data_IF_353358526669
#
_entry.id   IF_353358526669
#
_cell.length_a   1.000
_cell.length_b   1.000
_cell.length_c   1.000
_cell.angle_alpha   90.00
_cell.angle_beta   90.00
_cell.angle_gamma   90.00
#
_symmetry.space_group_name_H-M   'P 1'
#
loop_
_entity.id
_entity.type
_entity.pdbx_description
1 polymer ?
#
# COMPACT_ATOMS: atom_id res chain seq x y z
N UNK A 1 -52.96 -26.32 -17.44
CA UNK A 1 -52.48 -24.71 -17.00
C UNK A 1 -51.46 -25.04 -15.75
N UNK A 2 -50.23 -24.68 -15.89
CA UNK A 2 -49.29 -24.72 -14.83
C UNK A 2 -49.25 -23.28 -14.32
N UNK A 3 -49.73 -22.57 -12.84
CA UNK A 3 -48.97 -21.92 -11.57
C UNK A 3 -48.06 -22.35 -11.36
N UNK A 4 -46.93 -21.83 -11.36
CA UNK A 4 -45.28 -21.91 -11.04
C UNK A 4 -45.58 -20.46 -9.88
N UNK A 5 -45.56 -21.34 -8.43
CA UNK A 5 -45.06 -20.48 -7.46
C UNK A 5 -43.42 -20.24 -7.43
N UNK A 6 -43.26 -19.14 -7.72
CA UNK A 6 -41.85 -18.59 -7.30
C UNK A 6 -41.54 -18.77 -5.87
N UNK A 7 -40.72 -19.76 -5.06
CA UNK A 7 -40.51 -20.19 -3.74
C UNK A 7 -39.10 -19.31 -3.84
N UNK A 8 -39.06 -18.08 -3.08
CA UNK A 8 -37.94 -16.92 -2.99
C UNK A 8 -37.41 -17.94 -1.97
N UNK A 9 -35.87 -18.55 -2.26
CA UNK A 9 -35.37 -18.92 -1.03
C UNK A 9 -34.46 -17.51 -0.19
N UNK A 10 -35.26 -18.25 1.52
CA UNK A 10 -34.77 -17.31 2.28
C UNK A 10 -33.48 -17.29 2.62
N UNK A 11 -32.59 -17.99 2.02
CA UNK A 11 -30.86 -18.12 2.73
C UNK A 11 -30.47 -17.00 1.28
N UNK A 12 -30.97 -16.57 0.80
CA UNK A 12 -29.35 -15.23 0.03
C UNK A 12 -29.62 -14.29 0.72
N UNK A 13 -30.33 -13.85 1.87
CA UNK A 13 -30.40 -12.71 2.07
C UNK A 13 -29.65 -12.56 3.48
N UNK A 14 -29.43 -13.83 4.40
CA UNK A 14 -28.58 -14.07 5.58
C UNK A 14 -27.18 -14.14 4.85
N UNK A 15 -27.08 -14.56 3.67
CA UNK A 15 -25.85 -14.55 3.41
C UNK A 15 -25.11 -13.27 2.76
N UNK A 16 -26.08 -12.51 2.57
CA UNK A 16 -25.54 -11.19 1.58
C UNK A 16 -25.64 -10.56 2.78
N UNK A 17 -25.87 -10.47 3.85
CA UNK A 17 -25.62 -9.73 5.52
C UNK A 17 -23.82 -9.94 6.35
N UNK A 18 -23.38 -10.69 5.72
CA UNK A 18 -21.78 -11.12 6.26
C UNK A 18 -21.40 -10.85 5.51
N UNK A 19 -20.87 -10.27 4.18
CA UNK A 19 -20.41 -9.70 3.62
C UNK A 19 -20.25 -8.35 3.56
N UNK A 20 -21.71 -7.74 3.96
CA UNK A 20 -21.48 -6.24 4.35
C UNK A 20 -20.59 -6.08 5.56
N UNK A 21 -20.07 -6.49 6.51
CA UNK A 21 -19.74 -6.26 7.73
C UNK A 21 -18.13 -6.64 7.92
N UNK A 22 -17.87 -7.21 6.25
CA UNK A 22 -16.00 -7.64 6.24
C UNK A 22 -15.16 -5.93 5.54
N UNK A 23 -15.97 -5.47 4.76
CA UNK A 23 -15.38 -4.86 3.56
C UNK A 23 -15.03 -3.23 3.87
N UNK A 24 -15.05 -3.04 5.23
CA UNK A 24 -14.31 -1.74 5.87
C UNK A 24 -13.37 -1.47 6.35
N UNK A 25 -12.38 -1.95 5.58
CA UNK A 25 -10.88 -1.39 5.76
C UNK A 25 -10.68 -0.05 4.67
N UNK A 26 -10.67 0.84 5.26
CA UNK A 26 -10.38 2.18 4.94
C UNK A 26 -9.07 2.08 4.83
N UNK A 27 -8.40 1.81 3.69
CA UNK A 27 -7.27 2.49 2.83
C UNK A 27 -6.60 4.19 3.13
N UNK A 28 -6.55 4.41 4.18
CA UNK A 28 -6.11 5.97 4.59
C UNK A 28 -4.47 6.04 3.85
N UNK A 29 -5.20 6.41 2.57
CA UNK A 29 -3.47 6.96 1.81
C UNK A 29 -2.70 7.77 2.63
N UNK A 30 -1.47 6.75 3.23
CA UNK A 30 -0.03 7.95 4.06
C UNK A 30 -0.10 8.46 2.95
N UNK A 31 -0.13 10.22 3.83
CA UNK A 31 0.77 11.38 3.21
C UNK A 31 2.28 10.84 3.00
N UNK A 32 3.14 10.77 2.19
CA UNK A 32 4.48 10.59 1.69
C UNK A 32 5.12 11.49 2.87
N UNK A 33 6.18 11.71 3.29
CA UNK A 33 6.53 12.28 4.35
C UNK A 33 7.44 13.53 3.53
N UNK A 34 7.68 15.19 3.36
CA UNK A 34 8.63 15.71 2.49
C UNK A 34 10.18 15.66 2.87
N UNK A 35 10.70 15.52 1.57
CA UNK A 35 12.12 14.97 1.83
C UNK A 35 12.83 17.32 2.64
N UNK A 36 13.65 16.71 4.19
CA UNK A 36 13.70 18.23 4.33
C UNK A 36 14.97 18.81 3.20
N UNK A 37 15.30 20.03 3.52
CA UNK A 37 16.42 20.65 2.86
C UNK A 37 17.50 19.91 2.85
N UNK A 38 18.37 19.73 1.94
CA UNK A 38 19.42 18.90 1.47
C UNK A 38 18.90 17.53 2.59
N UNK A 39 18.14 16.81 2.69
CA UNK A 39 17.92 15.15 2.66
C UNK A 39 17.11 14.59 1.24
N UNK A 40 17.21 13.28 1.12
CA UNK A 40 16.54 12.44 0.45
C UNK A 40 15.92 11.64 1.44
N UNK A 41 14.81 10.58 0.84
CA UNK A 41 14.30 9.75 1.03
C UNK A 41 14.17 8.47 0.17
N UNK A 42 14.83 7.67 0.53
CA UNK A 42 14.36 5.76 0.05
C UNK A 42 13.32 5.34 0.86
N UNK A 43 12.51 5.08 -0.17
CA UNK A 43 11.52 3.65 0.56
C UNK A 43 11.90 2.34 -0.01
N UNK A 44 11.98 1.54 0.66
CA UNK A 44 11.95 -0.15 0.64
C UNK A 44 10.37 -0.49 0.92
N UNK A 45 9.96 -1.01 -0.39
CA UNK A 45 8.49 -1.56 -0.18
C UNK A 45 8.47 -3.17 -0.20
N UNK A 46 7.72 -3.86 0.65
CA UNK A 46 8.37 -5.20 1.08
C UNK A 46 5.99 -5.71 0.40
N UNK A 47 5.94 -7.52 -0.09
CA UNK A 47 4.91 -8.13 -0.43
C UNK A 47 3.99 -7.65 1.07
N UNK A 48 4.40 -7.81 2.77
CA UNK A 48 3.21 -7.73 3.42
C UNK A 48 3.78 -7.47 4.67
N UNK A 49 3.11 -7.49 5.52
CA UNK A 49 3.59 -6.84 7.09
C UNK A 49 5.09 -7.27 7.72
N UNK A 50 4.88 -8.53 7.47
CA UNK A 50 6.52 -9.10 8.00
C UNK A 50 7.61 -8.14 7.87
N UNK A 51 7.71 -7.45 6.20
CA UNK A 51 8.62 -6.70 5.91
C UNK A 51 10.07 -7.78 5.55
N UNK A 52 9.79 -8.84 5.16
CA UNK A 52 10.79 -9.58 4.97
C UNK A 52 11.16 -10.12 3.29
N UNK A 53 10.09 -9.89 2.62
CA UNK A 53 10.49 -9.96 0.81
C UNK A 53 10.54 -8.73 0.33
N UNK A 54 12.06 -8.17 -0.26
CA UNK A 54 11.19 -6.66 -1.10
C UNK A 54 10.76 -6.63 -2.23
N UNK A 55 9.74 -6.22 -2.66
CA UNK A 55 8.86 -6.46 -4.02
C UNK A 55 9.30 -4.60 -4.81
N UNK A 56 9.70 -3.67 -4.14
CA UNK A 56 10.32 -2.68 -4.90
C UNK A 56 10.92 -1.46 -3.85
N UNK A 57 11.41 -0.28 -4.54
CA UNK A 57 12.10 0.64 -4.15
C UNK A 57 11.83 2.22 -4.63
N UNK A 58 11.85 3.18 -4.20
CA UNK A 58 11.67 4.49 -4.80
C UNK A 58 12.54 5.30 -4.03
N UNK A 59 13.27 6.30 -4.59
CA UNK A 59 13.69 7.21 -3.51
C UNK A 59 13.71 8.53 -4.86
N UNK A 60 13.75 10.06 -3.87
CA UNK A 60 13.73 10.98 -4.21
C UNK A 60 14.58 12.27 -3.26
N UNK A 61 14.69 12.98 -3.47
CA UNK A 61 15.03 14.16 -3.03
C UNK A 61 16.69 15.02 -3.26
N UNK A 62 17.28 15.55 -2.71
CA UNK A 62 18.61 16.49 -2.35
C UNK A 62 20.01 15.55 -2.76
N UNK A 63 19.79 14.13 -2.65
CA UNK A 63 21.35 13.72 -3.14
C UNK A 63 20.75 12.08 -3.64
N UNK A 64 21.84 11.71 -3.99
CA UNK A 64 21.54 10.47 -4.96
C UNK A 64 20.87 10.84 -5.91
N UNK A 65 21.25 9.93 -7.23
CA UNK A 65 20.12 9.19 -8.48
C UNK A 65 18.68 9.09 -8.27
N UNK A 66 17.29 9.89 -8.05
CA UNK A 66 16.60 9.46 -7.98
C UNK A 66 16.05 7.96 -8.64
N UNK A 67 14.99 6.68 -8.25
CA UNK A 67 15.17 5.79 -8.58
C UNK A 67 13.50 5.41 -8.75
N UNK A 68 13.02 4.24 -9.32
CA UNK A 68 11.83 3.93 -8.90
C UNK A 68 11.86 2.56 -9.87
N UNK A 69 11.42 1.45 -8.87
CA UNK A 69 11.09 0.02 -9.24
C UNK A 69 10.34 -0.43 -8.47
N UNK A 70 9.70 -1.87 -9.06
CA UNK A 70 9.16 -2.96 -8.48
C UNK A 70 7.96 -2.18 -8.30
N UNK A 71 7.00 -3.65 -6.89
CA UNK A 71 6.27 -2.80 -6.76
C UNK A 71 5.83 -1.69 -5.17
N UNK A 72 5.05 -1.05 -5.40
CA UNK A 72 4.92 0.20 -4.19
C UNK A 72 3.26 -0.39 -3.65
N UNK A 73 3.99 -1.08 -2.60
CA UNK A 73 2.29 -1.52 -1.00
C UNK A 73 2.75 -0.43 -0.37
N UNK A 74 1.56 -0.84 0.22
CA UNK A 74 1.41 -0.28 2.05
C UNK A 74 2.41 -0.69 3.19
N UNK A 75 3.38 -1.89 2.85
CA UNK A 75 4.22 -2.81 3.56
C UNK A 75 5.45 -1.83 2.95
N UNK A 76 5.97 -0.58 3.92
CA UNK A 76 6.84 0.13 3.11
C UNK A 76 8.09 0.65 4.48
N UNK A 77 9.30 0.58 4.67
CA UNK A 77 9.81 1.47 5.55
C UNK A 77 10.85 3.00 4.52
N UNK A 78 10.65 3.68 5.20
CA UNK A 78 10.90 5.35 5.32
C UNK A 78 12.58 5.17 5.37
N UNK A 79 13.77 5.32 4.72
CA UNK A 79 15.06 5.87 4.88
C UNK A 79 15.02 7.64 4.95
N UNK A 80 15.45 7.98 6.29
CA UNK A 80 16.08 9.44 5.11
C UNK A 80 17.87 9.78 5.35
N UNK A 81 18.15 9.84 4.34
CA UNK A 81 19.30 10.26 4.11
C UNK A 81 19.75 11.78 4.43
N UNK A 82 20.52 12.07 5.11
CA UNK A 82 20.86 13.87 5.30
C UNK A 82 22.54 13.91 4.59
N UNK A 83 22.07 14.51 3.04
CA UNK A 83 22.86 14.45 1.59
C UNK A 83 24.05 15.81 2.51
N UNK A 84 24.95 15.00 3.56
CA UNK A 84 26.18 16.18 3.99
C UNK A 84 27.41 15.90 2.62
N UNK A 85 27.82 17.14 3.05
CA UNK A 85 29.12 16.66 1.75
C UNK A 85 30.36 16.19 1.69
N UNK A 86 29.71 14.94 1.71
CA UNK A 86 30.61 14.01 1.16
C UNK A 86 30.13 13.70 -0.22
N UNK A 87 30.94 14.14 -1.46
CA UNK A 87 30.28 13.02 -2.55
C UNK A 87 30.92 11.80 -2.62
N UNK A 88 29.75 10.97 -2.62
CA UNK A 88 29.45 9.77 -3.52
C UNK A 88 30.77 9.49 -4.10
N UNK A 89 31.91 8.41 -3.89
CA UNK A 89 32.69 7.80 -4.45
C UNK A 89 32.15 7.45 -6.09
#
# INVERSE_FOLDING_TARGET
>A
MFNRMFKTPTSLRTKLSLLAAGLIVSLTAAAIPPAGPGQSQTYTYYSDATRTVVVGGWSYGSCGEPFDWGDHTRYFTIRTVNCGSNPQP
#
